data_IF_870199388058
#
_entry.id   IF_870199388058
#
_cell.length_a   1.000
_cell.length_b   1.000
_cell.length_c   1.000
_cell.angle_alpha   90.00
_cell.angle_beta   90.00
_cell.angle_gamma   90.00
#
_symmetry.space_group_name_H-M   'P 1'
#
loop_
_entity.id
_entity.type
_entity.pdbx_description
1 polymer ?
#
# COMPACT_ATOMS: atom_id res chain seq x y z
N UNK A 1 3.25 -8.66 -14.55
CA UNK A 1 3.25 -7.30 -14.14
C UNK A 1 1.92 -6.82 -13.11
N UNK A 2 0.85 -6.98 -13.13
CA UNK A 2 -0.14 -7.02 -12.02
C UNK A 2 0.52 -6.81 -10.22
N UNK A 3 0.80 -8.15 -10.31
CA UNK A 3 1.40 -8.70 -9.03
C UNK A 3 2.73 -7.97 -8.79
N UNK A 4 3.92 -8.07 -10.05
CA UNK A 4 4.92 -6.95 -9.50
C UNK A 4 4.95 -5.54 -8.87
N UNK A 5 3.51 -4.66 -9.37
CA UNK A 5 3.55 -3.27 -9.07
C UNK A 5 3.50 -3.44 -7.49
N UNK A 6 1.99 -4.54 -7.20
CA UNK A 6 1.75 -4.44 -5.69
C UNK A 6 2.66 -5.04 -4.98
N UNK A 7 4.08 -5.64 -5.09
CA UNK A 7 5.23 -6.05 -4.67
C UNK A 7 5.53 -4.44 -4.29
N UNK A 8 6.09 -3.87 -5.21
CA UNK A 8 6.86 -2.74 -5.53
C UNK A 8 6.27 -1.37 -4.48
N UNK A 9 5.02 -1.37 -4.77
CA UNK A 9 4.23 -0.31 -3.66
C UNK A 9 4.60 -0.32 -2.65
N UNK A 10 4.41 -1.78 -1.89
CA UNK A 10 4.71 -2.70 -0.84
C UNK A 10 6.08 -1.91 -0.16
N UNK A 11 7.08 -2.45 -0.82
CA UNK A 11 8.52 -2.30 -0.22
C UNK A 11 8.37 -0.70 -0.46
N UNK A 12 8.23 0.29 -1.42
CA UNK A 12 8.46 1.37 -1.56
C UNK A 12 7.22 2.17 -0.17
N UNK A 13 6.56 1.73 -0.01
CA UNK A 13 5.64 2.40 1.43
C UNK A 13 6.51 1.65 2.33
N UNK A 14 7.30 0.66 3.00
CA UNK A 14 7.59 -0.14 3.99
C UNK A 14 9.20 1.18 4.10
N UNK A 15 9.91 1.84 3.00
CA UNK A 15 10.74 2.31 3.22
C UNK A 15 10.24 4.13 3.19
N UNK A 16 8.92 4.74 2.83
CA UNK A 16 8.52 6.15 3.35
C UNK A 16 8.34 5.67 4.77
N UNK A 17 8.19 4.71 5.41
CA UNK A 17 7.48 4.31 6.88
C UNK A 17 9.05 4.39 7.85
N UNK A 18 9.62 3.66 7.32
CA UNK A 18 11.35 3.44 7.82
C UNK A 18 11.81 4.86 7.50
N UNK A 19 11.72 5.31 6.23
CA UNK A 19 12.60 6.49 6.11
C UNK A 19 12.43 7.93 7.00
N UNK A 20 11.05 7.66 7.20
CA UNK A 20 9.87 9.15 8.11
C UNK A 20 10.26 8.62 9.87
N UNK A 21 10.41 7.14 10.37
CA UNK A 21 10.65 7.09 11.52
C UNK A 21 11.97 7.33 11.77
N UNK A 22 13.02 6.82 11.01
CA UNK A 22 14.76 7.40 11.17
C UNK A 22 14.95 9.22 10.94
N UNK A 23 14.20 10.12 10.16
CA UNK A 23 13.95 11.35 10.50
C UNK A 23 13.66 11.86 11.43
N UNK A 24 12.26 10.69 11.97
CA UNK A 24 12.13 11.16 13.46
C UNK A 24 13.07 10.95 14.79
N UNK A 25 13.20 9.78 14.87
CA UNK A 25 14.27 9.30 16.28
C UNK A 25 15.27 9.28 16.08
N UNK A 26 16.05 9.37 14.70
CA UNK A 26 17.21 8.58 14.80
C UNK A 26 18.51 10.03 14.12
N UNK A 27 17.60 10.74 13.25
CA UNK A 27 18.19 11.72 13.05
C UNK A 27 18.36 12.75 13.56
N UNK A 28 19.69 13.41 13.69
CA UNK A 28 20.15 14.28 14.67
C UNK A 28 19.89 15.49 13.62
N UNK A 29 18.62 16.62 13.92
CA UNK A 29 18.49 17.38 13.29
C UNK A 29 19.26 18.48 13.36
N UNK A 30 19.65 19.95 12.63
CA UNK A 30 20.55 20.72 13.05
C UNK A 30 19.52 21.91 13.32
N UNK A 31 20.21 22.42 14.54
CA UNK A 31 19.05 23.74 15.63
C UNK A 31 18.33 24.42 14.62
N UNK A 32 17.41 24.48 14.38
CA UNK A 32 16.37 25.71 13.43
C UNK A 32 15.78 24.93 12.78
N UNK A 33 15.75 23.04 12.06
CA UNK A 33 15.12 22.61 11.56
C UNK A 33 13.90 20.93 11.68
N UNK A 34 13.98 21.80 13.69
CA UNK A 34 13.02 20.86 13.93
C UNK A 34 11.59 20.61 13.71
N UNK A 35 10.81 21.82 13.41
CA UNK A 35 9.39 21.76 12.95
C UNK A 35 9.19 21.18 11.43
N UNK A 36 10.32 21.79 10.82
CA UNK A 36 10.55 20.85 8.60
C UNK A 36 10.49 19.40 8.81
N UNK A 37 11.70 18.77 9.74
CA UNK A 37 11.63 17.34 10.05
C UNK A 37 10.90 16.86 10.64
N UNK A 38 9.98 17.46 11.62
CA UNK A 38 8.40 16.77 12.28
C UNK A 38 7.54 16.59 11.41
N UNK A 39 7.55 17.58 10.34
CA UNK A 39 6.28 17.68 9.22
C UNK A 39 6.78 16.49 8.19
N UNK A 40 8.19 16.80 7.67
CA UNK A 40 8.32 15.77 6.59
C UNK A 40 8.30 14.44 7.25
N UNK A 41 8.76 13.95 8.66
CA UNK A 41 9.17 12.70 9.38
C UNK A 41 7.21 12.05 9.10
N UNK A 42 6.41 13.10 9.82
CA UNK A 42 5.00 13.04 9.66
C UNK A 42 4.61 12.53 8.30
N UNK A 43 4.69 13.20 7.43
CA UNK A 43 4.57 12.64 6.04
C UNK A 43 4.69 11.81 5.15
N UNK A 44 6.00 11.18 5.63
CA UNK A 44 6.71 10.14 4.85
C UNK A 44 5.96 8.96 5.81
N UNK A 45 5.62 8.88 7.05
CA UNK A 45 5.09 7.94 7.56
C UNK A 45 3.51 7.92 7.25
N UNK A 46 3.05 8.68 7.30
CA UNK A 46 1.23 8.93 6.63
C UNK A 46 1.40 8.17 5.17
N UNK A 47 2.11 9.10 4.66
CA UNK A 47 2.15 8.42 2.88
C UNK A 47 2.48 6.52 2.84
N UNK A 48 3.16 6.33 3.67
CA UNK A 48 3.77 4.74 3.86
C UNK A 48 2.33 4.25 3.96
N UNK A 49 1.96 4.53 5.06
CA UNK A 49 0.77 3.42 5.24
C UNK A 49 -0.58 4.00 4.97
N UNK A 50 -0.60 5.20 3.90
CA UNK A 50 -1.47 5.13 3.20
C UNK A 50 -1.04 4.04 1.65
N UNK A 51 -0.07 3.69 1.45
CA UNK A 51 0.18 3.25 0.60
C UNK A 51 0.09 1.68 0.65
N UNK A 52 0.61 1.37 1.99
CA UNK A 52 -0.06 -0.27 2.21
C UNK A 52 -1.69 -0.76 2.57
N UNK A 53 -2.16 0.73 2.53
CA UNK A 53 -3.53 0.67 2.69
C UNK A 53 -4.33 -0.05 1.32
N UNK A 54 -3.86 0.96 0.49
CA UNK A 54 -4.23 0.89 -1.07
C UNK A 54 -3.74 -0.52 -1.47
N UNK A 55 -2.87 -0.72 -1.21
CA UNK A 55 -2.08 -2.12 -1.42
C UNK A 55 -2.88 -3.12 -1.27
N UNK A 56 -3.36 -3.13 0.63
CA UNK A 56 -4.11 -4.07 1.20
C UNK A 56 -5.91 -4.08 0.85
N UNK A 57 -5.96 -2.87 0.27
CA UNK A 57 -7.71 -2.57 -0.51
C UNK A 57 -7.43 -3.51 -1.91
N UNK A 58 -6.61 -3.17 -2.51
CA UNK A 58 -6.24 -3.70 -4.04
C UNK A 58 -6.23 -5.45 -3.75
N UNK A 59 -6.30 -5.92 -2.74
CA UNK A 59 -6.53 -7.68 -2.77
C UNK A 59 -7.99 -8.23 -2.58
N UNK A 60 -8.96 -6.85 -2.33
CA UNK A 60 -10.11 -7.61 -2.20
C UNK A 60 -11.04 -7.28 -3.77
N UNK A 61 -10.42 -7.11 -4.63
CA UNK A 61 -10.95 -7.48 -6.20
C UNK A 61 -10.48 -9.24 -6.59
N UNK A 62 -11.37 -10.19 -6.27
CA UNK A 62 -10.97 -11.58 -5.94
C UNK A 62 -11.68 -11.75 -7.70
N UNK A 63 -10.64 -11.99 -8.51
CA UNK A 63 -10.35 -12.50 -9.83
C UNK A 63 -11.34 -13.73 -10.13
N UNK A 64 -11.97 -14.43 -9.25
CA UNK A 64 -12.97 -15.24 -9.55
C UNK A 64 -14.12 -15.27 -8.63
N UNK A 65 -14.94 -13.84 -9.07
CA UNK A 65 -15.94 -13.97 -9.02
C UNK A 65 -16.54 -14.34 -10.41
N UNK A 66 -16.21 -15.21 -11.27
CA UNK A 66 -16.47 -15.42 -12.38
C UNK A 66 -17.94 -16.02 -12.16
N UNK A 67 -19.03 -15.35 -12.32
CA UNK A 67 -20.21 -15.45 -12.09
C UNK A 67 -20.14 -16.86 -12.69
N UNK A 68 -20.43 -18.02 -11.79
CA UNK A 68 -20.84 -19.15 -12.67
C UNK A 68 -22.55 -19.56 -12.80
N UNK A 69 -23.09 -18.65 -13.71
CA UNK A 69 -24.02 -18.16 -13.69
C UNK A 69 -24.52 -18.92 -15.57
N UNK A 70 -23.61 -19.35 -15.99
CA UNK A 70 -24.12 -20.22 -17.22
C UNK A 70 -23.89 -21.11 -17.62
N UNK A 71 -23.93 -22.12 -17.21
CA UNK A 71 -23.78 -24.09 -16.80
C UNK A 71 -24.83 -24.39 -16.54
N UNK A 72 -25.88 -23.76 -15.74
CA UNK A 72 -26.89 -24.66 -15.66
C UNK A 72 -28.48 -24.56 -16.45
N UNK A 73 -28.61 -23.81 -17.33
CA UNK A 73 -29.20 -24.02 -18.14
C UNK A 73 -28.98 -25.25 -19.57
N UNK A 74 -27.80 -25.98 -19.66
CA UNK A 74 -27.79 -26.44 -21.14
C UNK A 74 -27.81 -27.88 -20.39
N UNK A 75 -27.87 -28.44 -19.15
CA UNK A 75 -28.01 -29.60 -19.03
C UNK A 75 -29.49 -30.47 -18.96
N UNK A 76 -30.55 -29.76 -18.72
CA UNK A 76 -31.88 -29.47 -18.92
C UNK A 76 -32.68 -29.95 -19.90
N UNK A 77 -31.85 -30.12 -21.50
CA UNK A 77 -32.09 -30.29 -22.79
C UNK A 77 -31.66 -31.45 -23.32
N UNK A 78 -31.33 -32.45 -22.26
CA UNK A 78 -30.53 -34.03 -22.75
C UNK A 78 -31.54 -34.73 -22.30
#
# INVERSE_FOLDING_TARGET
>A
MQFEIKYLISILSAILIFGGLYFKFLYDVPDGADITNMWVSWFLIIFGVIGITVSALWKKRNPLEVDSGDDAALDGLR
#
